data_IF_992062992095
#
_entry.id   IF_992062992095
#
_cell.length_a   1.000
_cell.length_b   1.000
_cell.length_c   1.000
_cell.angle_alpha   90.00
_cell.angle_beta   90.00
_cell.angle_gamma   90.00
#
_symmetry.space_group_name_H-M   'P 1'
#
loop_
_entity.id
_entity.type
_entity.pdbx_description
1 polymer ?
#
# COMPACT_ATOMS: atom_id res chain seq x y z
N UNK A 1 3.80 -5.82 -18.73
CA UNK A 1 4.29 -5.94 -16.96
C UNK A 1 5.59 -4.88 -17.46
N UNK A 2 5.78 -4.15 -16.21
CA UNK A 2 6.57 -3.41 -16.08
C UNK A 2 7.73 -4.17 -15.57
N UNK A 3 8.88 -4.03 -16.04
CA UNK A 3 10.33 -4.59 -15.52
C UNK A 3 10.44 -4.60 -13.86
N UNK A 4 11.69 -4.97 -13.20
CA UNK A 4 11.48 -4.98 -11.64
C UNK A 4 11.97 -3.15 -11.64
N UNK A 5 12.73 -2.61 -12.84
CA UNK A 5 13.31 -1.52 -12.15
C UNK A 5 12.44 -0.36 -12.12
N UNK A 6 11.38 -0.49 -12.89
CA UNK A 6 10.36 0.21 -13.71
C UNK A 6 8.89 0.31 -12.36
N UNK A 7 9.06 -1.39 -11.63
CA UNK A 7 8.26 -1.22 -10.75
C UNK A 7 9.19 -0.41 -9.30
N UNK A 8 10.15 -0.60 -8.96
CA UNK A 8 10.86 0.10 -8.01
C UNK A 8 10.60 1.41 -8.33
N UNK A 9 10.75 1.88 -9.32
CA UNK A 9 10.90 3.49 -9.61
C UNK A 9 9.16 3.95 -8.92
N UNK A 10 8.25 3.32 -9.29
CA UNK A 10 6.94 3.41 -9.11
C UNK A 10 6.66 3.32 -7.69
N UNK A 11 7.16 2.47 -7.06
CA UNK A 11 6.98 2.08 -5.65
C UNK A 11 7.92 3.29 -4.67
N UNK A 12 9.32 3.83 -5.09
CA UNK A 12 9.73 5.09 -4.29
C UNK A 12 9.21 6.39 -4.92
N UNK A 13 8.20 6.00 -6.04
CA UNK A 13 7.37 7.44 -6.37
C UNK A 13 5.98 7.01 -5.50
N UNK A 14 5.40 6.50 -4.76
CA UNK A 14 4.39 6.22 -3.68
C UNK A 14 5.15 6.76 -2.84
N UNK A 15 5.97 5.95 -2.09
CA UNK A 15 6.58 6.22 -0.55
C UNK A 15 7.13 7.74 -0.89
N UNK A 16 7.38 8.42 -1.75
CA UNK A 16 7.76 10.04 -2.10
C UNK A 16 6.49 10.68 -1.54
N UNK A 17 5.27 10.31 -2.00
CA UNK A 17 4.06 11.27 -1.72
C UNK A 17 3.48 10.91 -0.63
N UNK A 18 3.96 10.03 0.06
CA UNK A 18 2.76 9.54 1.16
C UNK A 18 2.80 10.28 2.20
N UNK A 19 4.18 11.15 2.52
CA UNK A 19 3.74 11.87 3.66
C UNK A 19 2.54 12.88 3.47
N UNK A 20 3.13 13.51 2.25
CA UNK A 20 2.11 14.68 1.65
C UNK A 20 0.21 14.07 1.38
N UNK A 21 0.29 12.57 1.37
CA UNK A 21 -0.83 12.15 0.84
C UNK A 21 -1.64 12.34 2.78
N UNK A 22 -0.93 11.21 3.74
CA UNK A 22 -1.31 11.86 5.31
C UNK A 22 -1.75 13.04 5.97
N UNK A 23 -1.13 13.85 5.12
CA UNK A 23 -1.61 15.43 5.49
C UNK A 23 -2.28 15.89 4.76
N UNK A 24 -2.55 15.96 3.50
CA UNK A 24 -3.95 16.36 2.91
C UNK A 24 -5.01 15.44 3.22
N UNK A 25 -4.99 14.42 3.93
CA UNK A 25 -6.50 13.00 4.27
C UNK A 25 -5.88 12.74 5.66
N UNK A 26 -5.96 13.73 6.05
CA UNK A 26 -6.25 13.57 8.24
C UNK A 26 -7.02 12.62 8.43
N UNK A 27 -8.38 11.98 8.00
CA UNK A 27 -9.00 11.34 7.88
C UNK A 27 -8.98 9.56 7.39
N UNK A 28 -8.61 8.53 8.32
CA UNK A 28 -7.89 7.64 7.82
C UNK A 28 -9.07 7.17 6.74
N UNK A 29 -10.06 7.15 6.24
CA UNK A 29 -10.93 6.47 5.32
C UNK A 29 -10.45 7.50 3.89
N UNK A 30 -10.60 8.69 4.01
CA UNK A 30 -10.28 9.50 2.85
C UNK A 30 -8.56 9.23 2.43
N UNK A 31 -7.80 8.85 3.60
CA UNK A 31 -6.50 8.47 3.01
C UNK A 31 -6.38 7.10 2.58
N UNK A 32 -6.88 6.28 2.90
CA UNK A 32 -7.01 4.97 2.46
C UNK A 32 -7.50 4.83 0.76
N UNK A 33 -8.59 5.67 0.67
CA UNK A 33 -9.07 5.62 -0.67
C UNK A 33 -8.30 6.65 -1.29
N UNK A 34 -7.47 7.39 -1.40
CA UNK A 34 -6.72 7.83 -1.59
C UNK A 34 -5.43 6.92 -2.17
N UNK A 35 -5.07 6.29 -1.18
CA UNK A 35 -3.63 5.53 -0.73
C UNK A 35 -4.24 4.46 -1.89
N UNK A 36 -4.92 3.88 -2.12
CA UNK A 36 -5.42 2.61 -2.68
C UNK A 36 -5.55 2.89 -4.02
N UNK A 37 -6.21 3.88 -4.48
CA UNK A 37 -6.50 4.64 -5.71
C UNK A 37 -5.03 4.76 -6.23
N UNK A 38 -4.10 4.90 -6.17
CA UNK A 38 -2.60 4.80 -6.09
C UNK A 38 -1.52 3.94 -6.23
N UNK A 39 -1.64 3.16 -5.37
CA UNK A 39 -1.48 1.47 -5.03
C UNK A 39 -1.65 0.49 -5.79
N UNK A 40 -2.91 0.00 -5.85
CA UNK A 40 -3.56 -0.91 -6.60
C UNK A 40 -2.83 -1.01 -7.89
N UNK A 41 -3.18 0.09 -9.14
CA UNK A 41 -2.48 -0.05 -10.26
C UNK A 41 -1.28 -0.43 -10.32
N UNK A 42 -0.34 -0.22 -9.63
CA UNK A 42 1.37 -0.84 -9.04
C UNK A 42 0.65 -2.13 -8.67
N UNK A 43 -0.14 -2.85 -7.97
CA UNK A 43 0.22 -4.29 -7.16
C UNK A 43 -0.66 -4.94 -8.69
N UNK A 44 -1.69 -4.69 -9.28
CA UNK A 44 -2.21 -5.47 -10.12
C UNK A 44 -0.80 -5.17 -11.46
N UNK A 45 0.01 -4.32 -12.04
CA UNK A 45 0.58 -4.52 -12.93
C UNK A 45 1.85 -5.45 -12.67
N UNK A 46 2.35 -5.40 -11.04
CA UNK A 46 3.60 -5.95 -10.81
C UNK A 46 3.95 -7.36 -11.26
N UNK A 47 2.48 -8.29 -11.52
CA UNK A 47 2.66 -9.09 -12.04
C UNK A 47 3.68 -10.60 -11.28
N UNK A 48 4.34 -11.09 -12.14
CA UNK A 48 5.61 -11.59 -11.01
C UNK A 48 6.54 -11.12 -9.76
N UNK A 49 6.30 -9.73 -9.71
CA UNK A 49 6.88 -9.14 -8.90
C UNK A 49 6.15 -8.88 -8.04
N UNK A 50 4.71 -9.33 -8.07
CA UNK A 50 3.90 -8.92 -7.07
C UNK A 50 3.89 -9.00 -5.26
N UNK A 51 4.20 -9.83 -4.99
CA UNK A 51 5.25 -10.39 -3.87
C UNK A 51 6.12 -9.17 -3.13
N UNK A 52 7.09 -8.62 -4.22
CA UNK A 52 7.71 -7.68 -3.60
C UNK A 52 7.17 -6.54 -3.51
N UNK A 53 6.41 -6.11 -4.12
CA UNK A 53 5.36 -5.08 -3.99
C UNK A 53 4.48 -4.71 -3.19
N UNK A 54 3.71 -5.67 -3.13
CA UNK A 54 3.39 -6.07 -1.26
C UNK A 54 3.91 -5.71 -0.34
N UNK A 55 5.16 -6.29 0.31
CA UNK A 55 5.90 -5.79 0.61
C UNK A 55 6.78 -4.80 1.64
N UNK A 56 7.10 -4.33 -0.16
CA UNK A 56 7.71 -2.90 0.25
C UNK A 56 6.38 -1.97 0.02
N UNK A 57 5.18 -1.72 0.17
CA UNK A 57 3.88 -1.21 0.37
C UNK A 57 3.73 -0.99 1.83
N UNK A 58 3.74 -2.52 2.65
CA UNK A 58 4.11 -2.35 3.81
C UNK A 58 4.73 -2.27 4.59
N UNK A 59 6.28 -2.12 3.96
CA UNK A 59 7.24 -1.74 4.74
C UNK A 59 7.38 0.03 4.89
N UNK A 60 7.25 1.00 3.76
CA UNK A 60 6.21 2.02 3.61
C UNK A 60 5.20 2.83 4.45
N UNK A 61 3.95 1.99 4.94
CA UNK A 61 3.13 2.49 5.70
C UNK A 61 3.73 2.49 6.85
N UNK A 62 4.07 1.06 7.39
CA UNK A 62 4.74 0.73 8.71
C UNK A 62 5.51 1.93 9.30
N UNK A 63 6.32 2.70 8.83
CA UNK A 63 7.16 3.61 8.99
C UNK A 63 6.25 4.97 8.85
N UNK A 64 5.24 4.79 8.94
CA UNK A 64 4.37 6.26 9.19
C UNK A 64 3.10 5.97 10.03
N UNK A 65 3.55 4.34 10.88
CA UNK A 65 2.33 3.97 11.83
C UNK A 65 0.90 3.63 10.94
N UNK A 66 1.00 3.56 9.79
CA UNK A 66 -0.23 2.56 8.90
C UNK A 66 0.04 1.54 8.35
N UNK A 67 -1.11 0.48 9.28
CA UNK A 67 -0.88 -0.98 8.80
C UNK A 67 -2.57 -0.69 7.46
N UNK A 68 -2.08 -1.63 6.59
CA UNK A 68 -3.26 -2.44 5.79
C UNK A 68 -3.57 -3.72 7.22
N UNK A 69 -4.57 -3.53 7.07
CA UNK A 69 -5.16 -4.51 8.29
C UNK A 69 -5.55 -5.80 7.05
N UNK A 70 -4.87 -6.66 7.27
CA UNK A 70 -5.08 -8.52 6.69
C UNK A 70 -6.50 -8.17 7.40
N UNK A 71 -7.35 -8.37 6.53
CA UNK A 71 -8.50 -8.82 7.47
C UNK A 71 -8.92 -9.94 6.58
N UNK A 72 -8.02 -10.84 7.30
CA UNK A 72 -8.37 -12.36 7.47
C UNK A 72 -8.42 -13.02 8.43
N UNK A 73 -9.11 -13.16 9.58
CA UNK A 73 -9.33 -14.29 10.81
C UNK A 73 -8.84 -13.86 11.89
N UNK A 74 -9.46 -13.51 12.79
CA UNK A 74 -9.65 -13.88 13.77
C UNK A 74 -10.64 -13.87 14.50
N UNK A 75 -11.93 -14.48 14.46
CA UNK A 75 -13.35 -14.38 14.85
C UNK A 75 -13.59 -15.67 15.84
N UNK A 76 -13.14 -16.00 17.26
CA UNK A 76 -13.04 -16.53 18.24
C UNK A 76 -14.44 -16.53 18.91
N UNK A 77 -15.66 -16.29 18.74
CA UNK A 77 -16.88 -16.15 19.70
C UNK A 77 -17.71 -16.93 18.99
N UNK A 78 -17.92 -18.10 18.08
CA UNK A 78 -19.64 -18.65 18.28
C UNK A 78 -19.18 -19.33 19.77
N UNK A 79 -19.53 -19.03 20.36
CA UNK A 79 -20.73 -19.12 21.35
C UNK A 79 -21.99 -18.74 21.86
#
# INVERSE_FOLDING_TARGET
MPTLSELEARLDDLQNRLPSMIEQHPDPGAFWMAFIAEADPIVEQAGAHAALASRRIQAMLAEHDRYLVDTQLDDPDAS
#
